data_IF_365418318137
#
_entry.id   IF_365418318137
#
_cell.length_a   1.000
_cell.length_b   1.000
_cell.length_c   1.000
_cell.angle_alpha   90.00
_cell.angle_beta   90.00
_cell.angle_gamma   90.00
#
_symmetry.space_group_name_H-M   'P 1'
#
loop_
_entity.id
_entity.type
_entity.pdbx_description
1 polymer ?
#
# COMPACT_ATOMS: atom_id res chain seq x y z
N UNK A 1 -8.96 -10.65 -7.95
CA UNK A 1 -7.54 -10.66 -8.60
C UNK A 1 -7.01 -9.43 -8.61
N UNK A 2 -7.82 -8.55 -9.31
CA UNK A 2 -7.23 -7.02 -8.99
C UNK A 2 -6.06 -6.72 -7.99
N UNK A 3 -6.56 -6.96 -6.36
CA UNK A 3 -6.35 -6.70 -5.25
C UNK A 3 -5.05 -7.36 -4.97
N UNK A 4 -5.13 -8.80 -5.64
CA UNK A 4 -3.85 -9.29 -4.79
C UNK A 4 -2.17 -8.96 -6.02
N UNK A 5 -3.03 -8.80 -7.00
CA UNK A 5 -1.69 -7.82 -8.30
C UNK A 5 -1.21 -6.51 -7.33
N UNK A 6 -1.90 -5.73 -6.76
CA UNK A 6 -1.93 -4.66 -6.32
C UNK A 6 -1.04 -4.78 -5.01
N UNK A 7 -0.96 -6.06 -4.23
CA UNK A 7 -0.16 -6.23 -3.73
C UNK A 7 1.46 -6.79 -3.86
N UNK A 8 1.29 -6.46 -4.90
CA UNK A 8 2.90 -7.21 -5.37
C UNK A 8 3.76 -5.28 -5.58
N UNK A 9 3.22 -4.45 -5.70
CA UNK A 9 3.63 -3.31 -4.82
C UNK A 9 4.64 -2.73 -4.18
N UNK A 10 5.09 -4.22 -2.72
CA UNK A 10 5.90 -3.70 -2.18
C UNK A 10 7.41 -4.60 -2.93
N UNK A 11 7.15 -5.59 -3.94
CA UNK A 11 8.15 -5.81 -4.77
C UNK A 11 8.73 -4.59 -5.56
N UNK A 12 8.15 -3.95 -6.08
CA UNK A 12 9.02 -3.01 -7.08
C UNK A 12 9.29 -1.97 -5.96
N UNK A 13 8.96 -1.79 -5.14
CA UNK A 13 9.41 -1.19 -4.21
C UNK A 13 11.18 -1.37 -3.99
N UNK A 14 10.90 -2.62 -3.34
CA UNK A 14 12.66 -3.54 -3.11
C UNK A 14 13.34 -3.07 -4.69
N UNK A 15 12.70 -3.66 -6.04
CA UNK A 15 13.41 -3.42 -6.90
C UNK A 15 14.28 -1.86 -6.97
N UNK A 16 13.05 -1.42 -7.01
CA UNK A 16 13.57 0.47 -7.34
C UNK A 16 14.53 0.92 -6.43
N UNK A 17 14.28 0.39 -4.71
CA UNK A 17 15.20 1.03 -3.97
C UNK A 17 16.55 0.65 -4.27
N UNK A 18 16.91 -0.86 -4.57
CA UNK A 18 18.55 -1.17 -5.38
C UNK A 18 19.05 0.14 -6.08
N UNK A 19 17.86 0.35 -7.26
CA UNK A 19 18.80 0.82 -8.36
C UNK A 19 18.86 2.54 -8.06
N UNK A 20 18.15 2.79 -7.23
CA UNK A 20 17.68 4.34 -7.02
C UNK A 20 18.22 5.36 -5.50
N UNK A 21 18.12 4.44 -5.29
CA UNK A 21 18.66 4.71 -3.50
C UNK A 21 20.06 4.19 -3.27
N UNK A 22 20.49 3.18 -3.93
CA UNK A 22 21.56 2.09 -3.71
C UNK A 22 21.58 1.85 -1.98
N UNK A 23 20.43 1.00 -1.59
CA UNK A 23 19.68 0.45 -0.58
C UNK A 23 20.64 -0.76 -0.79
N UNK A 24 21.13 -1.32 0.22
CA UNK A 24 21.90 -2.97 0.20
C UNK A 24 20.47 -3.50 1.10
N UNK A 25 20.24 -4.80 -0.02
CA UNK A 25 19.04 -5.15 0.61
C UNK A 25 19.64 -6.74 0.85
N UNK A 26 19.39 -7.10 2.49
CA UNK A 26 19.85 -8.25 3.01
C UNK A 26 18.74 -9.53 2.67
N UNK A 27 19.43 -10.59 2.19
CA UNK A 27 18.25 -11.90 2.10
C UNK A 27 17.01 -12.32 2.86
N UNK A 28 17.50 -11.23 4.58
CA UNK A 28 16.08 -11.41 5.16
C UNK A 28 14.95 -10.52 4.46
N UNK A 29 15.27 -9.21 4.11
CA UNK A 29 14.16 -8.54 3.50
C UNK A 29 13.80 -9.07 2.02
N UNK A 30 14.83 -9.63 1.22
CA UNK A 30 13.61 -10.54 0.16
C UNK A 30 12.78 -11.52 0.74
N UNK A 31 13.22 -12.39 1.83
CA UNK A 31 12.31 -13.28 2.14
C UNK A 31 11.30 -13.08 2.98
N UNK A 32 11.65 -11.27 3.45
CA UNK A 32 10.04 -10.94 4.07
C UNK A 32 9.35 -10.62 3.42
N UNK A 33 9.46 -10.18 1.89
CA UNK A 33 9.21 -9.47 1.15
C UNK A 33 7.83 -10.35 0.17
N UNK A 34 8.97 -11.40 0.19
CA UNK A 34 8.67 -12.98 -0.58
C UNK A 34 7.29 -13.67 -0.02
N UNK A 35 7.68 -13.90 1.83
CA UNK A 35 6.64 -14.10 2.36
C UNK A 35 4.92 -13.39 2.34
N UNK A 36 5.35 -12.17 2.49
CA UNK A 36 4.13 -11.27 2.45
C UNK A 36 3.33 -11.28 1.30
N UNK A 37 4.26 -11.52 0.37
CA UNK A 37 3.30 -11.29 -1.03
C UNK A 37 2.83 -13.06 -1.54
N UNK A 38 3.48 -13.70 -0.99
CA UNK A 38 3.13 -15.44 -0.42
C UNK A 38 1.59 -15.59 0.40
N UNK A 39 1.21 -14.27 1.46
CA UNK A 39 0.69 -14.53 2.13
C UNK A 39 -0.55 -13.49 1.64
N UNK A 40 -0.46 -12.76 0.55
CA UNK A 40 -1.59 -12.04 0.04
C UNK A 40 -2.42 -13.17 -0.84
N UNK A 41 -1.36 -13.99 -2.27
CA UNK A 41 -1.88 -14.51 -2.72
C UNK A 41 -2.81 -15.57 -2.53
N UNK A 42 -2.41 -15.93 -1.30
CA UNK A 42 -3.33 -16.93 -0.56
C UNK A 42 -4.86 -16.78 0.25
N UNK A 43 -4.88 -15.16 0.29
CA UNK A 43 -5.94 -14.72 1.18
C UNK A 43 -6.58 -13.89 -0.30
N UNK A 44 -5.98 -13.98 -1.38
CA UNK A 44 -6.76 -13.22 -2.47
C UNK A 44 -7.39 -14.44 -3.05
N UNK A 45 -7.02 -15.70 -3.00
CA UNK A 45 -7.01 -16.74 -4.18
C UNK A 45 -7.31 -16.36 -5.85
N UNK A 46 -6.82 -15.12 -5.93
CA UNK A 46 -6.93 -15.24 -7.92
C UNK A 46 -7.39 -16.69 -8.54
N UNK A 47 -8.30 -16.18 -9.06
CA UNK A 47 -8.83 -17.38 -10.28
C UNK A 47 -8.08 -16.79 -11.68
N UNK A 48 -7.58 -17.98 -11.91
CA UNK A 48 -6.13 -17.08 -13.36
C UNK A 48 -7.23 -17.51 -14.51
N UNK A 49 -8.47 -18.25 -13.86
CA UNK A 49 -9.10 -19.07 -15.33
C UNK A 49 -9.23 -17.91 -16.39
N UNK A 50 -9.77 -16.95 -16.51
CA UNK A 50 -9.25 -15.96 -17.99
C UNK A 50 -8.44 -14.54 -17.89
N UNK A 51 -6.98 -14.87 -18.15
CA UNK A 51 -5.74 -13.73 -18.32
C UNK A 51 -6.45 -12.74 -19.02
N UNK A 52 -7.06 -11.67 -18.71
CA UNK A 52 -7.76 -10.91 -19.26
C UNK A 52 -6.57 -9.33 -19.37
N UNK A 53 -6.24 -8.84 -20.73
CA UNK A 53 -5.66 -7.98 -20.84
C UNK A 53 -5.60 -6.61 -19.04
N UNK A 54 -6.76 -6.57 -18.84
CA UNK A 54 -7.03 -5.34 -18.05
C UNK A 54 -5.89 -5.83 -16.33
N UNK A 55 -5.38 -6.97 -16.45
CA UNK A 55 -4.46 -7.24 -15.51
C UNK A 55 -2.84 -6.35 -15.48
N UNK A 56 -2.64 -5.51 -16.28
CA UNK A 56 -1.73 -4.78 -17.00
C UNK A 56 -1.80 -3.29 -16.11
N UNK A 57 -3.05 -2.82 -15.60
CA UNK A 57 -3.41 -1.66 -14.53
C UNK A 57 -2.86 -1.68 -13.49
N UNK A 58 -3.08 -2.66 -12.95
CA UNK A 58 -2.91 -2.93 -11.12
C UNK A 58 -1.28 -3.13 -11.24
N UNK A 59 -0.30 -3.63 -12.19
CA UNK A 59 1.06 -3.79 -12.62
C UNK A 59 1.21 -2.52 -12.98
N UNK A 60 1.28 -1.54 -13.59
CA UNK A 60 1.66 0.17 -13.91
C UNK A 60 1.44 0.61 -12.44
N UNK A 61 0.13 0.19 -11.80
CA UNK A 61 0.05 1.28 -10.44
C UNK A 61 1.10 0.62 -9.71
N UNK A 62 1.57 0.02 -9.29
CA UNK A 62 2.28 -0.85 -8.75
C UNK A 62 3.79 -0.73 -8.61
N UNK A 63 3.83 -0.03 -10.09
CA UNK A 63 5.45 0.87 -10.66
C UNK A 63 5.22 1.83 -10.21
N UNK A 64 3.88 3.07 -11.14
CA UNK A 64 3.95 4.30 -10.08
C UNK A 64 4.30 4.26 -8.80
N UNK A 65 3.42 3.26 -7.87
CA UNK A 65 3.49 3.58 -6.59
C UNK A 65 4.88 3.38 -6.12
N UNK A 66 5.60 2.43 -6.21
CA UNK A 66 6.93 2.09 -6.31
C UNK A 66 7.79 3.43 -6.53
N UNK A 67 7.58 3.78 -7.96
CA UNK A 67 8.59 5.36 -8.00
C UNK A 67 7.81 6.49 -6.80
N UNK A 68 6.73 6.81 -7.04
CA UNK A 68 6.59 7.88 -5.69
C UNK A 68 7.23 7.11 -4.35
N UNK A 69 6.96 6.21 -4.21
CA UNK A 69 7.50 6.05 -2.57
C UNK A 69 9.18 6.10 -2.90
N UNK A 70 9.98 5.66 -4.00
CA UNK A 70 11.34 6.26 -3.74
C UNK A 70 11.59 7.92 -4.02
N UNK A 71 11.14 8.48 -4.95
CA UNK A 71 11.00 9.87 -5.20
C UNK A 71 10.59 10.70 -3.48
N UNK A 72 9.43 10.15 -2.48
CA UNK A 72 9.80 10.95 -1.29
C UNK A 72 10.60 10.32 -1.03
N UNK A 73 11.10 8.93 -0.52
CA UNK A 73 12.37 8.73 0.40
C UNK A 73 13.73 10.19 -0.01
N UNK A 74 13.34 9.87 -1.28
CA UNK A 74 14.82 11.07 -1.95
C UNK A 74 14.57 12.16 -1.22
N UNK A 75 13.07 13.14 -1.10
CA UNK A 75 13.14 14.17 -0.82
C UNK A 75 13.05 14.30 0.60
N UNK A 76 13.00 13.46 1.31
CA UNK A 76 12.89 13.30 2.87
C UNK A 76 14.46 12.91 3.06
N UNK A 77 15.40 12.32 2.86
CA UNK A 77 16.88 12.59 2.39
C UNK A 77 17.48 13.68 2.20
N UNK A 78 17.11 14.32 1.10
CA UNK A 78 17.65 15.70 0.76
C UNK A 78 17.16 17.19 2.18
N UNK A 79 16.25 16.83 2.76
CA UNK A 79 15.64 17.75 3.95
C UNK A 79 14.61 18.31 4.00
N UNK A 80 13.74 18.03 2.88
CA UNK A 80 12.38 18.39 2.84
C UNK A 80 11.23 18.29 3.80
N UNK A 81 11.00 19.00 4.43
CA UNK A 81 9.80 18.90 5.43
C UNK A 81 8.76 18.00 5.11
N UNK A 82 8.68 17.05 5.69
CA UNK A 82 7.90 16.03 5.45
C UNK A 82 5.91 16.50 5.27
N UNK A 83 5.83 17.53 6.15
CA UNK A 83 4.32 18.17 5.95
C UNK A 83 4.37 19.11 4.92
N UNK A 84 5.69 19.15 4.03
CA UNK A 84 5.64 20.15 2.55
C UNK A 84 5.55 18.71 1.70
N UNK A 85 5.98 17.91 1.94
CA UNK A 85 6.03 16.85 0.52
C UNK A 85 4.54 16.01 0.95
N UNK A 86 3.90 15.82 1.80
CA UNK A 86 2.67 15.10 2.58
C UNK A 86 1.59 16.05 1.42
N UNK A 87 1.31 17.52 2.07
CA UNK A 87 0.70 18.38 1.52
C UNK A 87 0.77 18.29 0.10
N UNK A 88 1.81 18.30 -0.85
CA UNK A 88 2.20 18.30 -2.73
C UNK A 88 1.41 17.18 -2.95
N UNK A 89 1.82 16.06 -2.55
CA UNK A 89 0.99 14.96 -2.73
C UNK A 89 -0.52 14.68 -2.63
N UNK A 90 -1.16 15.32 -1.55
CA UNK A 90 -2.75 15.23 -1.05
C UNK A 90 -2.76 16.53 -2.51
N UNK A 91 -2.63 17.48 -2.34
CA UNK A 91 -2.78 18.57 -3.55
C UNK A 91 -2.70 18.22 -4.91
N UNK A 92 -2.07 17.29 -5.51
CA UNK A 92 -1.98 16.95 -6.98
C UNK A 92 -2.71 15.53 -6.69
N UNK A 93 -2.75 14.62 -5.67
CA UNK A 93 -4.17 13.52 -5.57
C UNK A 93 -5.58 14.14 -5.76
N UNK A 94 -5.63 15.20 -5.19
CA UNK A 94 -6.59 15.98 -5.09
C UNK A 94 -7.43 17.23 -6.36
N UNK A 95 -6.18 16.99 -7.16
CA UNK A 95 -6.32 17.70 -8.27
C UNK A 95 -6.56 16.85 -9.29
N UNK A 96 -5.49 15.92 -9.20
CA UNK A 96 -5.87 14.47 -9.90
C UNK A 96 -7.68 14.01 -10.09
N UNK A 97 -7.76 13.86 -8.86
CA UNK A 97 -9.40 13.82 -8.88
C UNK A 97 -10.34 14.43 -8.76
N UNK A 98 -10.04 15.89 -9.12
CA UNK A 98 -11.05 17.45 -9.80
C UNK A 98 -11.15 16.45 -11.31
N UNK A 99 -9.90 16.24 -12.21
CA UNK A 99 -9.71 16.51 -13.78
C UNK A 99 -10.87 15.32 -13.79
N UNK A 100 -10.98 14.09 -13.03
CA UNK A 100 -12.19 12.83 -13.37
C UNK A 100 -13.78 13.33 -13.62
N UNK A 101 -13.79 14.75 -13.27
CA UNK A 101 -15.19 14.99 -12.93
C UNK A 101 -15.72 15.31 -14.49
N UNK A 102 -15.49 15.94 -15.82
CA UNK A 102 -16.05 15.49 -17.03
C UNK A 102 -16.01 14.21 -17.43
N UNK A 103 -15.15 13.14 -16.93
CA UNK A 103 -15.27 11.60 -17.84
C UNK A 103 -15.64 10.96 -16.52
N UNK A 104 -16.62 11.00 -15.46
CA UNK A 104 -17.52 10.57 -14.83
C UNK A 104 -18.74 10.86 -14.43
N UNK A 105 -19.58 9.88 -14.00
CA UNK A 105 -20.88 10.54 -13.51
C UNK A 105 -20.78 10.91 -12.13
N UNK A 106 -20.63 12.18 -11.37
CA UNK A 106 -20.08 12.42 -10.46
C UNK A 106 -21.71 12.82 -9.72
N UNK A 107 -21.71 12.24 -8.02
CA UNK A 107 -23.15 11.63 -7.72
C UNK A 107 -23.14 12.91 -6.85
N UNK A 108 -23.72 14.02 -6.49
CA UNK A 108 -23.43 14.80 -4.79
C UNK A 108 -23.86 13.84 -3.48
N UNK A 109 -23.16 13.81 -2.82
CA UNK A 109 -23.13 12.90 -1.74
C UNK A 109 -24.40 13.50 -0.87
N UNK A 110 -24.90 12.73 -0.24
CA UNK A 110 -25.70 13.24 1.04
C UNK A 110 -24.95 13.43 2.02
N UNK A 111 -25.63 14.12 2.99
CA UNK A 111 -24.83 14.91 4.71
C UNK A 111 -24.23 13.50 4.73
N UNK A 112 -24.83 12.69 5.40
CA UNK A 112 -24.12 11.28 5.60
C UNK A 112 -22.82 10.85 5.20
N UNK A 113 -23.09 10.94 4.06
CA UNK A 113 -21.83 9.80 2.90
C UNK A 113 -20.69 11.54 2.82
N UNK A 114 -21.42 12.40 3.34
CA UNK A 114 -20.38 14.05 3.01
C UNK A 114 -19.78 13.65 4.53
N UNK A 115 -19.54 13.62 5.39
CA UNK A 115 -19.45 13.34 7.08
C UNK A 115 -18.09 12.77 6.59
N UNK A 116 -19.10 11.33 6.47
CA UNK A 116 -17.95 10.14 6.00
C UNK A 116 -16.83 10.36 5.34
N UNK A 117 -17.00 10.85 4.22
CA UNK A 117 -15.67 11.18 3.01
C UNK A 117 -15.01 12.23 3.97
N UNK A 118 -15.19 13.21 4.34
CA UNK A 118 -14.59 14.31 5.29
C UNK A 118 -13.79 13.40 6.63
N UNK A 119 -14.17 12.84 7.00
CA UNK A 119 -13.57 11.43 8.01
C UNK A 119 -12.26 10.53 7.53
N UNK A 120 -12.66 10.26 6.05
CA UNK A 120 -11.83 9.28 5.53
C UNK A 120 -10.81 10.27 4.83
N UNK A 121 -10.74 11.46 4.76
CA UNK A 121 -9.86 12.71 3.80
C UNK A 121 -9.01 12.39 5.60
N UNK A 122 -9.55 12.65 6.29
CA UNK A 122 -8.81 12.92 7.47
C UNK A 122 -7.44 12.38 8.05
N UNK A 123 -8.46 10.88 8.26
CA UNK A 123 -7.37 9.43 8.41
C UNK A 123 -6.35 9.06 7.27
N UNK A 124 -6.76 9.46 6.23
CA UNK A 124 -6.31 9.08 5.04
C UNK A 124 -4.79 10.54 5.22
N UNK A 125 -4.92 11.81 5.29
CA UNK A 125 -4.25 12.66 5.55
C UNK A 125 -3.29 12.75 6.38
N UNK A 126 -3.59 11.87 7.80
CA UNK A 126 -3.03 11.44 8.98
C UNK A 126 -2.04 10.34 8.23
N UNK A 127 -2.58 8.77 8.10
CA UNK A 127 -1.77 7.85 7.59
C UNK A 127 -0.55 8.36 6.20
N UNK A 128 -0.67 9.37 5.26
CA UNK A 128 0.18 10.08 4.95
C UNK A 128 1.07 10.52 5.19
N UNK A 129 0.66 11.53 6.58
CA UNK A 129 1.63 12.41 6.70
C UNK A 129 2.60 11.35 7.99
N UNK A 130 2.38 9.94 8.21
CA UNK A 130 3.03 9.09 9.35
C UNK A 130 3.74 8.12 8.10
N UNK A 131 3.12 7.95 7.14
CA UNK A 131 3.88 6.85 5.72
C UNK A 131 5.13 7.84 5.25
N UNK A 132 5.15 9.19 5.34
CA UNK A 132 6.01 10.04 4.85
C UNK A 132 6.92 10.32 6.30
N UNK A 133 6.91 10.24 7.37
CA UNK A 133 7.60 10.13 8.19
C UNK A 133 8.33 8.99 8.22
N UNK A 134 7.61 7.56 8.29
CA UNK A 134 8.66 6.33 8.47
C UNK A 134 9.49 6.22 7.15
N UNK A 135 9.18 7.06 6.08
CA UNK A 135 10.28 6.75 5.33
C UNK A 135 11.15 7.94 5.34
N UNK A 136 11.27 8.72 6.47
CA UNK A 136 12.54 9.64 6.40
C UNK A 136 13.20 9.36 8.14
N UNK A 137 12.41 8.41 8.85
CA UNK A 137 13.39 7.64 9.90
C UNK A 137 13.99 6.33 9.48
N UNK A 138 13.56 5.63 8.32
CA UNK A 138 13.90 4.13 7.89
C UNK A 138 13.86 4.09 6.06
N UNK A 139 15.11 2.89 6.18
CA UNK A 139 14.90 2.51 4.51
C UNK A 139 13.62 2.36 4.46
N UNK A 140 13.34 2.52 3.19
CA UNK A 140 11.70 1.72 2.35
C UNK A 140 11.66 0.69 2.48
N UNK A 141 12.46 -0.16 1.96
CA UNK A 141 12.97 -1.71 2.33
C UNK A 141 12.13 -2.26 3.71
N UNK A 142 12.52 -1.37 4.72
CA UNK A 142 12.29 -1.76 5.89
C UNK A 142 10.69 -1.82 5.94
N UNK A 143 10.52 -0.72 5.67
CA UNK A 143 8.66 -0.14 6.17
C UNK A 143 7.81 -0.48 5.16
N UNK A 144 8.31 -1.29 3.90
CA UNK A 144 7.36 -1.86 3.36
C UNK A 144 6.70 -3.47 3.14
N UNK A 145 7.40 -4.17 3.45
CA UNK A 145 6.20 -5.06 4.02
C UNK A 145 5.42 -5.34 4.81
N UNK A 146 5.74 -3.78 6.04
CA UNK A 146 4.73 -3.75 7.42
C UNK A 146 3.32 -3.31 6.19
N UNK A 147 3.59 -2.82 5.65
CA UNK A 147 1.91 -2.79 4.24
C UNK A 147 1.46 -3.50 4.29
N UNK A 148 1.43 -4.93 4.01
CA UNK A 148 1.08 -6.23 4.39
C UNK A 148 -0.02 -6.09 5.20
N UNK A 149 0.31 -5.35 6.44
CA UNK A 149 -0.16 -5.42 7.87
C UNK A 149 -1.69 -5.24 7.58
N UNK A 150 -1.65 -4.11 7.10
CA UNK A 150 -2.90 -3.81 6.33
C UNK A 150 -4.09 -4.76 6.20
N UNK A 151 -3.53 -5.80 5.68
CA UNK A 151 -4.72 -7.02 5.12
C UNK A 151 -5.07 -7.14 6.41
N UNK A 152 -3.97 -7.42 7.64
CA UNK A 152 -4.54 -8.38 8.64
C UNK A 152 -5.67 -7.19 9.80
N UNK A 153 -5.20 -6.09 9.29
CA UNK A 153 -6.35 -5.15 9.83
C UNK A 153 -7.93 -5.45 9.56
N UNK A 154 -7.73 -5.45 7.82
CA UNK A 154 -9.00 -5.85 6.82
C UNK A 154 -9.43 -6.50 7.17
N UNK A 155 -9.12 -7.77 7.83
CA UNK A 155 -9.76 -9.12 8.47
C UNK A 155 -10.57 -9.24 9.64
N UNK A 156 -9.87 -8.24 10.73
CA UNK A 156 -10.00 -7.99 12.24
C UNK A 156 -11.66 -7.14 11.91
N UNK A 157 -11.45 -5.81 11.29
CA UNK A 157 -12.46 -5.09 11.09
C UNK A 157 -13.45 -5.47 9.70
N UNK A 158 -13.54 -6.55 8.83
CA UNK A 158 -14.22 -7.25 8.31
C UNK A 158 -14.80 -7.80 9.39
N UNK A 159 -14.18 -8.97 10.09
CA UNK A 159 -15.00 -9.73 11.19
C UNK A 159 -15.44 -8.70 12.20
N UNK A 160 -15.87 -7.66 12.58
CA UNK A 160 -16.26 -6.93 13.61
C UNK A 160 -17.22 -5.71 13.07
N UNK A 161 -17.15 -5.29 11.84
CA UNK A 161 -18.12 -4.60 11.43
C UNK A 161 -18.79 -4.85 10.34
N UNK A 162 -18.41 -5.96 9.77
CA UNK A 162 -19.04 -6.80 8.70
C UNK A 162 -19.76 -8.15 9.34
N UNK A 163 -19.26 -8.31 10.25
CA UNK A 163 -19.39 -10.41 10.42
C UNK A 163 -18.98 -11.19 9.65
N UNK A 164 -17.88 -11.03 8.81
CA UNK A 164 -17.56 -11.56 8.03
C UNK A 164 -16.14 -12.71 8.56
N UNK A 165 -16.91 -14.03 8.53
CA UNK A 165 -16.05 -14.94 9.07
C UNK A 165 -14.96 -15.32 8.42
N UNK A 166 -13.55 -15.11 8.74
CA UNK A 166 -12.43 -15.68 7.99
C UNK A 166 -12.49 -17.07 7.89
N UNK A 167 -11.70 -17.01 6.48
CA UNK A 167 -11.56 -18.74 6.22
C UNK A 167 -10.62 -19.14 6.67
N UNK A 168 -9.70 -20.68 6.36
CA UNK A 168 -8.61 -21.29 6.70
C UNK A 168 -7.91 -20.67 5.84
N UNK A 169 -8.02 -20.11 4.58
CA UNK A 169 -7.03 -19.54 3.31
C UNK A 169 -6.73 -17.84 4.01
N UNK A 170 -7.71 -17.57 4.80
CA UNK A 170 -7.57 -16.17 5.05
C UNK A 170 -6.68 -15.68 6.29
N UNK A 171 -6.98 -16.91 7.39
CA UNK A 171 -6.39 -16.91 8.50
C UNK A 171 -4.76 -17.40 7.97
N UNK A 172 -4.17 -18.62 7.32
CA UNK A 172 -3.39 -19.19 6.95
C UNK A 172 -2.65 -17.90 6.38
N UNK A 173 -3.10 -17.35 5.15
CA UNK A 173 -2.50 -16.49 4.72
C UNK A 173 -2.25 -15.02 5.53
N UNK A 174 -2.98 -14.39 6.68
CA UNK A 174 -2.24 -13.46 7.56
C UNK A 174 -1.55 -13.85 8.20
N UNK A 175 -0.88 -15.59 8.81
CA UNK A 175 -0.24 -15.56 9.59
C UNK A 175 1.00 -15.68 8.72
N UNK A 176 1.32 -15.77 7.55
CA UNK A 176 2.29 -15.57 7.07
C UNK A 176 2.36 -14.07 6.85
N UNK A 177 2.00 -13.18 7.03
CA UNK A 177 1.96 -11.66 6.37
C UNK A 177 2.72 -11.52 8.27
N UNK A 178 2.27 -11.74 9.62
CA UNK A 178 2.56 -11.45 10.59
C UNK A 178 4.30 -12.21 10.32
N UNK A 179 4.63 -12.95 10.51
CA UNK A 179 5.54 -13.68 10.16
C UNK A 179 6.18 -12.75 9.01
N UNK A 180 6.09 -12.21 8.10
CA UNK A 180 7.19 -11.57 7.47
C UNK A 180 7.38 -10.19 7.53
N UNK A 181 6.47 -9.48 8.51
CA UNK A 181 6.65 -8.30 9.33
C UNK A 181 7.45 -8.52 10.46
N UNK A 182 7.10 -9.52 11.44
CA UNK A 182 8.52 -9.92 12.71
C UNK A 182 9.35 -10.26 11.91
N UNK A 183 9.60 -10.87 11.21
CA UNK A 183 11.59 -11.50 10.45
C UNK A 183 11.90 -9.73 10.15
N UNK A 184 11.48 -8.37 9.95
CA UNK A 184 11.73 -7.55 9.73
C UNK A 184 12.20 -6.73 10.88
N UNK A 185 11.33 -7.17 11.91
CA UNK A 185 11.54 -6.41 13.44
C UNK A 185 12.99 -6.58 14.00
N UNK A 186 13.11 -8.21 14.08
CA UNK A 186 13.80 -8.67 14.84
C UNK A 186 15.46 -8.47 13.38
N UNK A 187 16.23 -7.76 13.72
CA UNK A 187 17.04 -7.51 13.10
C UNK A 187 18.27 -8.13 13.03
#
# INVERSE_FOLDING_TARGET
EVTALAFSAPLWVVIFSMFFLSETIRLKRWIAVGLGFVGTIIISKPGFDNLNFYYIYPIIFCIGFAGVSILIRKLTLVGEPVWLIAFYFSLFSGLGGLITLPLGRWIMPNTYDFILLILIGLLGSVANLLLTQSYKLAEVTLTTPLKYLSLVFAIIFGFYFFKEIPTIYTLSGASLIVVSSTIIFFR
#
